data_IF_720767069435
#
_entry.id   IF_720767069435
#
_cell.length_a   1.000
_cell.length_b   1.000
_cell.length_c   1.000
_cell.angle_alpha   90.00
_cell.angle_beta   90.00
_cell.angle_gamma   90.00
#
_symmetry.space_group_name_H-M   'P 1'
#
loop_
_entity.id
_entity.type
_entity.pdbx_description
1 polymer ?
#
# COMPACT_ATOMS: atom_id res chain seq x y z
N UNK A 1 4.80 -73.19 20.91
CA UNK A 1 5.35 -71.64 20.52
C UNK A 1 5.00 -70.50 20.13
N UNK A 2 4.69 -70.43 21.44
CA UNK A 2 3.79 -68.79 21.32
C UNK A 2 3.93 -67.26 20.69
N UNK A 3 3.90 -66.81 19.55
CA UNK A 3 4.16 -65.82 19.27
C UNK A 3 4.46 -64.54 20.19
N UNK A 4 5.82 -64.03 19.76
CA UNK A 4 6.21 -62.50 20.58
C UNK A 4 5.32 -61.47 20.03
N UNK A 5 4.53 -60.88 20.95
CA UNK A 5 3.90 -59.66 20.44
C UNK A 5 5.13 -58.84 20.57
N UNK A 6 6.16 -57.58 19.80
CA UNK A 6 6.51 -56.73 19.84
C UNK A 6 5.71 -55.64 20.20
N UNK A 7 5.81 -54.93 21.05
CA UNK A 7 5.04 -53.64 21.23
C UNK A 7 5.92 -52.25 20.49
N UNK A 8 4.96 -51.62 19.27
CA UNK A 8 5.45 -50.99 18.84
C UNK A 8 4.49 -49.41 19.83
N UNK A 9 5.69 -48.14 19.82
CA UNK A 9 5.68 -47.60 20.55
C UNK A 9 4.98 -46.19 19.75
N UNK A 10 3.33 -45.91 20.00
CA UNK A 10 2.57 -44.82 19.42
C UNK A 10 3.28 -43.61 19.78
N UNK A 11 4.30 -43.01 18.64
CA UNK A 11 4.65 -41.81 19.06
C UNK A 11 3.70 -40.86 18.65
N UNK A 12 2.92 -40.30 19.78
CA UNK A 12 1.98 -38.89 19.42
C UNK A 12 3.17 -37.76 19.16
N UNK A 13 2.70 -37.55 17.69
CA UNK A 13 3.71 -35.90 17.24
C UNK A 13 2.73 -35.04 17.85
N UNK A 14 2.76 -34.25 19.13
CA UNK A 14 1.82 -33.07 19.36
C UNK A 14 2.87 -32.22 18.64
N UNK A 15 1.99 -31.81 16.98
CA UNK A 15 2.20 -30.47 16.88
C UNK A 15 2.17 -29.16 17.43
N UNK A 16 3.21 -28.83 17.92
CA UNK A 16 2.68 -27.05 18.12
C UNK A 16 2.22 -26.07 17.33
N UNK A 17 0.64 -25.91 16.88
CA UNK A 17 0.35 -25.01 16.58
C UNK A 17 0.41 -23.72 16.96
N UNK A 18 1.62 -23.15 16.45
CA UNK A 18 1.84 -21.79 16.81
C UNK A 18 0.84 -21.00 16.41
N UNK A 19 -0.16 -20.47 17.41
CA UNK A 19 -1.41 -19.12 17.05
C UNK A 19 -0.83 -17.96 16.99
N UNK A 20 -0.18 -17.81 15.98
CA UNK A 20 0.07 -16.55 15.33
C UNK A 20 -1.24 -15.65 15.38
N UNK A 21 -1.15 -14.28 16.60
CA UNK A 21 -2.39 -13.58 16.85
C UNK A 21 -2.53 -13.04 15.64
N UNK A 22 -3.50 -12.69 14.72
CA UNK A 22 -3.69 -12.06 13.95
C UNK A 22 -3.70 -10.40 13.27
N UNK A 23 -2.70 -9.87 14.59
CA UNK A 23 -2.46 -8.16 14.45
C UNK A 23 -1.68 -7.79 14.06
N UNK A 24 -0.83 -8.26 13.23
CA UNK A 24 0.58 -7.93 12.42
C UNK A 24 0.25 -8.29 10.80
N UNK A 25 -1.09 -8.99 10.66
CA UNK A 25 -1.91 -9.08 9.01
C UNK A 25 -2.38 -7.88 8.53
N UNK A 26 -3.15 -6.98 8.83
CA UNK A 26 -4.18 -6.19 8.80
C UNK A 26 -3.09 -4.83 8.34
N UNK A 27 -2.57 -4.64 7.27
CA UNK A 27 -1.97 -3.71 6.72
C UNK A 27 -2.97 -2.49 5.99
N UNK A 28 -3.64 -1.60 6.50
CA UNK A 28 -5.30 -0.90 6.36
C UNK A 28 -5.09 -0.97 4.85
N UNK A 29 -6.81 -1.83 4.69
CA UNK A 29 -7.12 -2.01 3.46
C UNK A 29 -7.34 -0.53 2.79
N UNK A 30 -7.22 0.16 1.50
CA UNK A 30 -8.36 0.73 1.00
C UNK A 30 -9.29 0.23 0.39
N UNK A 31 -10.12 -0.52 1.41
CA UNK A 31 -11.78 -1.31 1.29
C UNK A 31 -12.62 -0.21 0.86
N UNK A 32 -13.19 0.34 -0.19
CA UNK A 32 -14.52 0.51 -0.29
C UNK A 32 -15.30 -0.20 -0.43
N UNK A 33 -16.49 -0.68 0.27
CA UNK A 33 -16.93 -1.46 0.75
C UNK A 33 -18.27 -1.15 -0.03
N UNK A 34 -19.18 -2.27 -0.89
CA UNK A 34 -20.29 -1.90 -1.56
C UNK A 34 -19.65 -1.41 -2.79
N UNK A 35 -18.33 -1.32 -3.24
CA UNK A 35 -18.41 -1.23 -4.57
C UNK A 35 -17.51 -1.99 -5.38
N UNK A 36 -17.87 -1.82 -6.68
CA UNK A 36 -17.03 -2.93 -7.63
C UNK A 36 -16.56 -1.87 -8.96
N UNK A 37 -15.10 -2.07 -9.43
CA UNK A 37 -15.07 -1.76 -10.46
C UNK A 37 -15.49 -1.67 -11.71
N UNK A 38 -15.92 -1.23 -12.48
CA UNK A 38 -16.69 -1.62 -14.04
C UNK A 38 -15.73 -1.45 -14.89
N UNK A 39 -16.03 -2.32 -15.81
CA UNK A 39 -15.06 -2.24 -17.37
C UNK A 39 -13.49 -2.30 -17.52
N UNK A 40 -13.04 -2.72 -15.94
CA UNK A 40 -11.54 -3.10 -16.41
C UNK A 40 -11.37 -5.10 -15.97
N UNK A 41 -12.54 -5.18 -16.17
CA UNK A 41 -12.73 -6.80 -15.62
C UNK A 41 -12.51 -8.04 -16.89
N UNK A 42 -11.36 -8.47 -16.60
CA UNK A 42 -10.07 -9.30 -17.81
C UNK A 42 -10.88 -10.67 -17.34
N UNK A 43 -10.73 -10.99 -16.17
CA UNK A 43 -10.98 -12.86 -15.87
C UNK A 43 -12.00 -13.26 -14.64
N UNK A 44 -13.03 -13.75 -14.74
CA UNK A 44 -13.85 -14.01 -13.53
C UNK A 44 -13.77 -15.48 -13.55
N UNK A 45 -13.70 -15.81 -12.12
CA UNK A 45 -13.42 -17.32 -11.47
C UNK A 45 -14.55 -17.30 -9.94
N UNK A 46 -15.02 -18.42 -9.90
CA UNK A 46 -15.81 -18.84 -8.54
C UNK A 46 -14.43 -19.24 -7.62
N UNK A 47 -14.42 -18.53 -6.40
CA UNK A 47 -13.51 -18.70 -5.45
C UNK A 47 -14.23 -18.49 -4.00
N UNK A 48 -13.99 -19.60 -3.02
CA UNK A 48 -14.38 -19.63 -1.61
C UNK A 48 -14.24 -18.31 -0.89
N UNK A 49 -13.21 -17.41 -1.32
CA UNK A 49 -13.04 -16.31 -0.33
C UNK A 49 -11.86 -15.73 -0.65
N UNK A 50 -11.73 -14.38 -0.59
CA UNK A 50 -10.99 -13.33 -1.08
C UNK A 50 -9.44 -13.28 -1.25
N UNK A 51 -8.95 -14.59 -0.27
CA UNK A 51 -7.43 -14.18 -0.54
C UNK A 51 -6.80 -15.44 -1.41
N UNK A 52 -8.32 -15.87 -2.40
CA UNK A 52 -7.63 -17.06 -3.38
C UNK A 52 -7.58 -15.93 -4.61
N UNK A 53 -8.29 -15.09 -4.37
CA UNK A 53 -8.11 -13.89 -5.74
C UNK A 53 -6.73 -13.30 -5.32
N UNK A 54 -6.45 -13.16 -4.14
CA UNK A 54 -4.98 -12.74 -4.41
C UNK A 54 -3.96 -13.39 -4.82
N UNK A 55 -4.27 -14.82 -4.55
CA UNK A 55 -3.42 -15.90 -5.65
C UNK A 55 -3.24 -15.90 -7.27
N UNK A 56 -4.80 -15.85 -7.65
CA UNK A 56 -4.69 -15.54 -8.92
C UNK A 56 -4.43 -14.39 -9.59
N UNK A 57 -4.70 -12.81 -8.78
CA UNK A 57 -4.04 -11.84 -9.47
C UNK A 57 -2.44 -12.12 -9.14
N UNK A 58 -1.90 -12.41 -8.32
CA UNK A 58 -0.36 -13.03 -8.00
C UNK A 58 0.20 -13.52 -9.26
N UNK A 59 -0.47 -14.46 -10.11
CA UNK A 59 -0.06 -15.23 -11.06
C UNK A 59 -0.42 -14.60 -12.66
N UNK A 60 -1.27 -13.25 -12.74
CA UNK A 60 -1.55 -12.63 -13.57
C UNK A 60 -0.76 -11.37 -13.73
N UNK A 61 0.26 -11.18 -14.49
CA UNK A 61 0.99 -9.70 -14.75
C UNK A 61 0.04 -8.41 -14.97
N UNK A 62 -0.92 -8.66 -15.65
CA UNK A 62 -1.87 -7.77 -15.99
C UNK A 62 -2.95 -7.42 -14.75
N UNK A 63 -2.52 -8.43 -13.75
CA UNK A 63 -3.89 -8.23 -12.76
C UNK A 63 -3.63 -7.05 -12.08
N UNK A 64 -4.21 -6.27 -11.41
CA UNK A 64 -3.69 -5.27 -10.60
C UNK A 64 -4.30 -4.97 -10.00
N UNK A 65 -5.80 -5.26 -9.73
CA UNK A 65 -6.86 -5.31 -8.75
C UNK A 65 -7.81 -6.27 -8.59
N UNK A 66 -8.71 -6.45 -7.76
CA UNK A 66 -9.85 -7.45 -8.39
C UNK A 66 -11.06 -7.08 -7.53
N UNK A 67 -12.25 -7.26 -8.16
CA UNK A 67 -13.42 -7.15 -6.97
C UNK A 67 -13.82 -8.46 -6.31
N UNK A 68 -14.44 -8.74 -5.34
CA UNK A 68 -14.99 -10.00 -5.06
C UNK A 68 -16.34 -9.69 -4.55
N UNK A 69 -17.33 -10.60 -4.58
CA UNK A 69 -18.51 -10.73 -4.39
C UNK A 69 -18.66 -12.15 -3.48
N UNK A 70 -19.34 -11.63 -1.95
CA UNK A 70 -19.20 -12.28 -0.48
C UNK A 70 -20.35 -13.46 -0.72
N UNK A 71 -21.69 -12.88 -1.64
CA UNK A 71 -22.72 -13.53 -1.63
C UNK A 71 -23.15 -14.53 -2.74
N UNK A 72 -22.11 -14.38 -3.86
CA UNK A 72 -21.86 -15.28 -4.70
C UNK A 72 -20.63 -15.94 -4.91
N UNK A 73 -19.58 -15.64 -4.21
CA UNK A 73 -18.21 -16.24 -3.97
C UNK A 73 -17.53 -16.15 -5.43
N UNK A 74 -17.65 -14.60 -5.66
CA UNK A 74 -17.33 -14.59 -7.35
C UNK A 74 -15.73 -13.69 -7.24
N UNK A 75 -15.02 -14.03 -7.77
CA UNK A 75 -13.60 -12.87 -8.55
C UNK A 75 -13.68 -12.25 -9.51
N UNK A 76 -12.84 -11.27 -9.36
CA UNK A 76 -12.71 -10.09 -10.95
C UNK A 76 -11.60 -9.85 -10.77
N UNK A 77 -10.72 -10.41 -11.69
CA UNK A 77 -9.69 -9.76 -11.92
C UNK A 77 -9.30 -8.30 -12.58
N UNK A 78 -9.29 -7.24 -12.47
CA UNK A 78 -9.00 -6.38 -12.92
C UNK A 78 -7.65 -5.70 -13.57
N UNK A 79 -7.69 -5.30 -15.07
CA UNK A 79 -5.95 -4.95 -15.36
C UNK A 79 -6.15 -3.31 -15.16
N UNK A 80 -6.27 -2.64 -14.26
CA UNK A 80 -5.98 -1.44 -14.14
C UNK A 80 -6.71 -0.87 -12.63
N UNK A 81 -5.87 0.20 -11.87
CA UNK A 81 -5.92 0.19 -10.54
C UNK A 81 -6.07 2.18 -10.08
N UNK A 82 -5.70 2.58 -10.79
CA UNK A 82 -5.46 4.28 -9.85
C UNK A 82 -6.65 4.94 -10.77
N UNK A 83 -7.30 4.57 -11.27
CA UNK A 83 -8.28 5.52 -11.88
C UNK A 83 -10.06 4.89 -11.68
N UNK A 84 -10.19 4.35 -10.71
CA UNK A 84 -11.73 3.86 -9.94
C UNK A 84 -12.00 5.60 -9.60
N UNK A 85 -12.00 6.40 -10.69
CA UNK A 85 -12.80 7.73 -10.03
C UNK A 85 -14.01 7.48 -9.61
N UNK A 86 -15.07 8.08 -9.08
CA UNK A 86 -16.38 7.73 -8.32
C UNK A 86 -16.97 7.02 -9.42
N UNK A 87 -16.98 7.24 -10.57
CA UNK A 87 -17.39 7.35 -11.67
C UNK A 87 -17.58 5.93 -12.76
N UNK A 88 -16.21 5.26 -12.01
CA UNK A 88 -15.77 4.03 -11.97
C UNK A 88 -16.25 2.81 -11.35
N UNK A 89 -16.69 3.27 -9.95
CA UNK A 89 -17.26 2.80 -9.58
C UNK A 89 -18.66 2.37 -9.87
N UNK A 90 -19.18 0.93 -9.57
CA UNK A 90 -20.54 0.69 -9.40
C UNK A 90 -21.01 0.48 -8.24
N UNK A 91 -21.89 1.21 -7.24
CA UNK A 91 -22.41 0.79 -6.10
C UNK A 91 -23.00 -0.90 -6.30
N UNK A 92 -22.63 -1.56 -5.75
CA UNK A 92 -22.82 -2.88 -5.63
C UNK A 92 -22.51 -3.66 -4.11
N UNK A 93 -23.56 -3.65 -2.50
CA UNK A 93 -23.57 -3.55 -1.82
C UNK A 93 -22.78 -5.00 -1.60
N UNK A 94 -23.14 -6.47 -1.98
CA UNK A 94 -22.49 -7.72 -1.88
C UNK A 94 -21.10 -7.63 -2.59
N UNK A 95 -20.64 -6.18 -3.09
CA UNK A 95 -19.17 -6.62 -3.74
C UNK A 95 -18.38 -5.75 -2.98
N UNK A 96 -17.28 -5.61 -3.09
CA UNK A 96 -16.00 -4.66 -2.56
C UNK A 96 -14.73 -4.97 -3.96
N UNK A 97 -14.06 -4.25 -3.60
CA UNK A 97 -12.65 -3.62 -4.49
C UNK A 97 -11.42 -4.15 -3.41
N UNK A 98 -10.45 -4.91 -4.25
CA UNK A 98 -9.12 -5.01 -3.57
C UNK A 98 -8.28 -4.45 -4.41
N UNK A 99 -7.53 -3.63 -4.38
CA UNK A 99 -6.10 -3.37 -5.03
C UNK A 99 -4.97 -4.09 -4.83
N UNK A 100 -4.14 -4.76 -5.28
CA UNK A 100 -3.00 -5.40 -5.79
C UNK A 100 -1.86 -5.12 -4.85
N UNK A 101 -0.96 -5.35 -3.70
CA UNK A 101 -0.28 -4.81 -3.24
C UNK A 101 1.04 -5.04 -3.15
N UNK A 102 1.52 -6.42 -3.87
CA UNK A 102 2.55 -6.78 -4.24
C UNK A 102 2.71 -7.07 -5.82
N UNK A 103 4.16 -7.06 -6.55
CA UNK A 103 4.21 -7.34 -8.06
C UNK A 103 3.03 -6.76 -9.06
N UNK A 104 3.11 -5.79 -8.45
CA UNK A 104 2.23 -4.55 -9.71
C UNK A 104 2.77 -4.53 -10.92
N UNK A 105 2.83 -4.68 -11.83
CA UNK A 105 3.23 -4.22 -13.17
C UNK A 105 3.24 -2.94 -13.61
N UNK A 106 4.02 -1.83 -13.77
CA UNK A 106 3.71 -0.63 -13.84
C UNK A 106 2.57 0.15 -14.46
N UNK A 107 1.46 0.95 -15.14
CA UNK A 107 0.42 1.27 -15.36
C UNK A 107 1.81 1.32 -17.09
N UNK A 108 1.05 1.29 -17.74
CA UNK A 108 2.15 1.13 -19.70
C UNK A 108 3.31 0.78 -19.58
N UNK A 109 3.48 -0.39 -18.99
CA UNK A 109 4.86 -1.23 -18.74
C UNK A 109 4.63 -2.15 -20.00
N UNK A 110 3.60 -2.50 -20.68
CA UNK A 110 3.26 -3.94 -21.37
C UNK A 110 2.11 -3.20 -22.68
N UNK A 111 2.23 -3.80 -23.64
CA UNK A 111 1.24 -3.12 -24.10
C UNK A 111 -0.09 -3.36 -24.45
N UNK A 112 -0.69 -3.99 -23.25
CA UNK A 112 -2.16 -4.41 -23.49
C UNK A 112 -2.68 -3.92 -22.27
N UNK A 113 -1.98 -2.57 -21.56
CA UNK A 113 -2.34 -1.47 -20.67
C UNK A 113 -1.58 -0.31 -21.57
N UNK A 114 -1.71 0.45 -22.45
CA UNK A 114 -1.26 1.66 -22.94
C UNK A 114 -1.83 2.86 -21.36
N UNK A 115 -1.11 3.42 -20.91
CA UNK A 115 -1.54 4.81 -20.32
C UNK A 115 -2.03 6.15 -21.39
N UNK A 116 -2.45 6.50 -21.15
CA UNK A 116 -2.98 7.61 -22.28
C UNK A 116 -1.43 8.85 -21.75
N UNK A 117 -0.62 9.14 -20.60
CA UNK A 117 0.31 9.78 -20.89
C UNK A 117 1.07 9.30 -19.78
N UNK A 118 2.76 9.96 -20.37
CA UNK A 118 3.36 9.73 -18.66
C UNK A 118 2.91 10.30 -17.48
N UNK A 119 2.16 11.13 -17.29
CA UNK A 119 1.67 12.44 -16.31
C UNK A 119 0.38 10.90 -15.37
N UNK A 120 -0.18 10.11 -16.73
CA UNK A 120 -1.22 9.03 -15.95
C UNK A 120 -0.17 7.71 -15.53
N UNK A 121 0.69 7.80 -15.74
CA UNK A 121 1.32 6.74 -14.83
C UNK A 121 2.26 7.29 -13.95
N UNK A 122 2.58 8.25 -13.77
CA UNK A 122 3.11 8.97 -12.39
C UNK A 122 1.71 9.21 -11.52
N UNK A 123 0.49 9.75 -12.20
CA UNK A 123 -0.45 9.60 -10.68
C UNK A 123 -0.99 8.24 -10.31
N UNK A 124 -0.49 7.25 -11.35
CA UNK A 124 -0.70 5.19 -11.43
C UNK A 124 0.18 5.35 -10.21
N UNK A 125 1.63 4.82 -10.60
CA UNK A 125 2.22 4.50 -9.42
C UNK A 125 3.35 5.40 -8.60
N UNK A 126 2.94 6.48 -8.64
CA UNK A 126 3.69 7.95 -7.64
C UNK A 126 5.02 7.26 -7.53
N UNK A 127 5.45 7.51 -6.20
CA UNK A 127 7.41 7.04 -5.81
C UNK A 127 7.57 5.76 -6.83
N UNK A 128 6.53 4.88 -7.14
CA UNK A 128 7.36 3.37 -7.23
C UNK A 128 7.32 3.42 -9.46
N UNK A 129 7.40 4.98 -9.92
CA UNK A 129 7.81 5.22 -11.26
C UNK A 129 8.98 5.20 -11.60
N UNK A 130 9.93 4.54 -13.02
CA UNK A 130 10.77 4.81 -13.01
C UNK A 130 11.26 5.49 -14.67
N UNK A 131 12.22 6.66 -14.67
CA UNK A 131 12.41 6.62 -15.89
C UNK A 131 12.11 6.06 -17.20
N UNK A 132 12.05 5.61 -18.13
CA UNK A 132 11.52 4.60 -19.15
C UNK A 132 10.78 4.58 -20.31
N UNK A 133 10.80 3.87 -21.51
CA UNK A 133 10.21 4.07 -22.30
C UNK A 133 8.60 2.65 -21.92
N UNK A 134 7.37 3.29 -22.08
CA UNK A 134 6.36 2.95 -21.87
C UNK A 134 5.26 3.13 -22.89
N UNK A 135 4.25 1.93 -23.05
CA UNK A 135 3.16 2.15 -23.90
C UNK A 135 2.44 2.80 -23.52
N UNK A 136 2.35 3.93 -24.66
CA UNK A 136 1.39 5.01 -24.83
C UNK A 136 0.21 4.91 -25.93
N UNK A 137 -0.98 5.43 -25.30
CA UNK A 137 -1.98 5.69 -26.33
C UNK A 137 -2.54 7.13 -25.90
N UNK A 138 -1.63 8.06 -26.63
CA UNK A 138 -2.51 9.64 -26.45
C UNK A 138 -3.68 10.01 -27.01
N UNK A 139 -4.02 8.88 -27.46
CA UNK A 139 -5.21 9.63 -28.52
C UNK A 139 -6.43 8.70 -27.48
N UNK A 140 -6.12 7.56 -26.71
CA UNK A 140 -7.67 6.63 -26.36
C UNK A 140 -8.09 6.17 -27.76
N UNK A 141 -7.53 5.88 -28.83
CA UNK A 141 -7.96 5.02 -29.92
C UNK A 141 -7.45 3.53 -29.79
N UNK A 142 -7.00 2.95 -29.00
CA UNK A 142 -6.71 1.97 -28.20
C UNK A 142 -4.70 1.66 -29.60
N UNK A 143 -4.37 2.49 -30.15
CA UNK A 143 -3.02 2.54 -30.96
C UNK A 143 -1.98 2.84 -29.87
N UNK A 144 -1.59 2.03 -29.23
CA UNK A 144 -0.29 2.25 -28.16
C UNK A 144 1.13 2.20 -29.20
N UNK A 145 1.86 3.24 -28.69
CA UNK A 145 3.43 3.49 -28.82
C UNK A 145 4.29 3.48 -28.01
N UNK A 146 5.07 3.46 -28.29
CA UNK A 146 6.53 3.06 -27.08
C UNK A 146 7.40 4.66 -27.14
N UNK A 147 6.45 5.14 -25.85
CA UNK A 147 7.56 6.72 -26.30
C UNK A 147 8.71 6.71 -24.06
N UNK A 148 9.39 7.27 -24.50
CA UNK A 148 9.76 7.34 -23.01
C UNK A 148 9.33 8.99 -22.13
N UNK A 149 9.44 8.01 -21.15
CA UNK A 149 8.70 9.03 -20.05
C UNK A 149 10.37 9.21 -19.19
N UNK A 150 10.04 10.63 -18.66
CA UNK A 150 11.34 10.94 -18.12
C UNK A 150 11.18 11.50 -16.79
N UNK A 151 10.16 10.44 -15.72
CA UNK A 151 9.71 10.88 -14.54
C UNK A 151 10.18 12.14 -13.34
N UNK A 152 11.76 11.90 -13.88
CA UNK A 152 12.44 13.15 -13.09
C UNK A 152 12.09 14.76 -13.23
N UNK A 153 11.67 14.86 -14.65
CA UNK A 153 11.01 15.77 -15.59
C UNK A 153 9.53 16.21 -14.90
N UNK A 154 9.23 15.19 -14.82
CA UNK A 154 7.30 15.56 -14.83
C UNK A 154 7.57 15.54 -13.59
N UNK A 155 7.91 15.57 -12.26
CA UNK A 155 7.82 15.92 -10.84
C UNK A 155 7.78 17.16 -10.37
N UNK A 156 6.54 17.26 -10.35
CA UNK A 156 5.64 18.35 -9.37
C UNK A 156 6.86 18.16 -7.65
N UNK A 157 7.15 19.61 -7.37
CA UNK A 157 7.67 19.77 -6.22
C UNK A 157 6.49 20.20 -5.06
N UNK A 158 5.86 19.09 -4.43
CA UNK A 158 4.62 19.38 -3.70
C UNK A 158 5.06 20.21 -2.56
N UNK A 159 6.25 20.43 -2.24
CA UNK A 159 6.55 20.98 -0.98
C UNK A 159 7.35 22.62 -0.97
N UNK A 160 7.04 22.60 -2.72
CA UNK A 160 6.73 23.86 -2.69
C UNK A 160 5.59 24.91 -2.88
N UNK A 161 5.05 24.26 -3.14
CA UNK A 161 3.55 24.61 -3.01
C UNK A 161 2.36 24.20 -1.80
N UNK A 162 1.45 24.10 -1.82
CA UNK A 162 0.29 23.90 -0.61
C UNK A 162 -0.36 22.58 -1.14
N UNK A 163 0.12 22.05 -2.02
CA UNK A 163 -0.15 20.44 -2.65
C UNK A 163 0.33 19.41 -2.21
N UNK A 164 0.65 19.25 -0.59
CA UNK A 164 0.74 18.47 0.53
C UNK A 164 -0.06 18.43 1.67
N UNK A 165 -0.23 17.15 2.68
CA UNK A 165 -0.56 17.18 3.89
C UNK A 165 -0.48 16.38 5.06
N UNK A 166 1.84 17.03 4.99
CA UNK A 166 2.09 16.97 5.97
C UNK A 166 1.98 17.27 7.49
N UNK A 167 1.70 17.31 8.29
CA UNK A 167 2.20 17.78 10.16
C UNK A 167 2.27 19.62 9.51
N UNK A 168 1.86 20.40 10.37
CA UNK A 168 2.59 21.68 10.83
C UNK A 168 4.03 21.59 11.31
N UNK A 169 3.66 20.69 12.02
CA UNK A 169 5.29 20.42 12.84
C UNK A 169 5.89 19.31 11.79
N UNK A 170 5.99 19.48 10.70
CA UNK A 170 6.99 18.03 9.98
C UNK A 170 7.28 18.90 8.80
N UNK A 171 8.60 18.34 9.01
CA UNK A 171 9.26 18.87 7.58
C UNK A 171 8.94 17.80 6.04
N UNK A 172 8.56 18.50 5.04
CA UNK A 172 7.99 18.22 3.76
C UNK A 172 9.36 18.00 2.91
N UNK A 173 9.78 16.70 2.48
CA UNK A 173 10.78 16.66 1.44
C UNK A 173 10.18 15.90 0.30
N UNK A 174 10.42 16.85 -1.15
CA UNK A 174 9.97 16.55 -1.87
C UNK A 174 11.19 14.90 -2.97
N UNK A 175 10.08 14.01 -2.90
CA UNK A 175 10.66 12.67 -3.61
C UNK A 175 10.08 12.76 -5.21
N UNK A 176 10.85 11.54 -5.31
CA UNK A 176 10.25 11.54 -7.60
C UNK A 176 9.12 10.93 -7.13
N UNK A 177 7.96 11.76 -7.67
CA UNK A 177 6.50 11.50 -7.59
C UNK A 177 5.84 11.12 -6.72
N UNK A 178 6.35 11.66 -5.31
CA UNK A 178 5.65 12.11 -4.25
C UNK A 178 6.29 13.04 -3.39
N UNK A 179 5.84 13.69 -2.53
CA UNK A 179 6.37 13.58 -1.10
C UNK A 179 7.15 12.97 -0.05
N UNK A 180 7.49 12.76 0.97
CA UNK A 180 7.46 12.82 2.21
C UNK A 180 7.90 13.40 3.60
N UNK A 181 6.81 13.39 4.39
CA UNK A 181 6.34 14.12 5.74
C UNK A 181 7.72 13.67 6.91
N UNK A 182 8.35 14.71 7.47
CA UNK A 182 9.34 13.38 8.34
C UNK A 182 8.92 14.82 9.69
N UNK A 183 8.50 14.46 11.02
CA UNK A 183 8.47 15.66 12.15
C UNK A 183 9.70 15.86 12.64
N UNK A 184 9.36 17.32 12.58
CA UNK A 184 10.47 18.11 13.46
C UNK A 184 11.06 17.65 14.36
N UNK A 185 12.37 18.05 14.74
CA UNK A 185 13.39 17.95 16.09
C UNK A 185 12.47 17.89 17.26
N UNK A 186 12.41 17.64 18.12
CA UNK A 186 11.66 17.48 19.13
C UNK A 186 10.27 17.11 19.30
N UNK A 187 9.62 16.07 18.15
CA UNK A 187 8.28 15.86 17.82
C UNK A 187 8.64 14.31 17.43
N UNK A 188 7.62 13.37 17.54
CA UNK A 188 7.22 12.14 16.97
C UNK A 188 6.35 11.47 16.58
N UNK A 189 6.01 10.96 15.57
CA UNK A 189 5.00 10.68 14.94
C UNK A 189 5.17 10.32 13.70
N UNK A 190 4.63 10.06 12.80
CA UNK A 190 4.25 9.30 10.76
C UNK A 190 4.42 10.61 9.83
N UNK A 191 5.19 11.79 10.66
CA UNK A 191 5.01 12.57 9.93
C UNK A 191 3.58 13.88 9.01
N UNK A 192 2.48 12.42 8.90
CA UNK A 192 1.47 13.63 8.98
C UNK A 192 0.66 13.78 10.54
N UNK A 193 0.72 13.47 11.31
CA UNK A 193 0.75 13.60 12.90
C UNK A 193 1.77 13.35 13.28
N UNK A 194 2.20 14.67 13.93
CA UNK A 194 3.35 14.71 14.97
C UNK A 194 3.10 15.09 16.75
N UNK A 195 3.05 14.70 17.57
CA UNK A 195 3.50 14.83 18.69
C UNK A 195 4.42 15.31 19.26
N UNK A 196 4.37 16.29 20.00
CA UNK A 196 5.25 17.25 21.25
C UNK A 196 6.17 15.20 21.93
N UNK A 197 7.47 15.96 21.86
CA UNK A 197 8.67 14.30 22.09
C UNK A 197 8.81 14.95 23.20
N UNK A 198 8.42 13.92 24.92
CA UNK A 198 8.74 14.54 26.10
C UNK A 198 9.92 13.86 26.23
N UNK A 199 11.04 14.39 26.21
CA UNK A 199 12.79 13.92 26.55
C UNK A 199 12.47 14.14 28.22
N UNK A 200 12.00 14.10 29.43
CA UNK A 200 12.06 14.13 30.71
C UNK A 200 11.34 13.19 31.07
N UNK A 201 11.15 12.44 30.11
CA UNK A 201 10.41 10.92 30.19
C UNK A 201 10.88 9.86 30.00
N UNK A 202 11.91 9.94 29.29
CA UNK A 202 13.40 9.35 28.64
C UNK A 202 14.06 9.39 29.17
N UNK A 203 15.33 8.94 28.82
CA UNK A 203 17.06 8.78 29.38
C UNK A 203 17.63 9.65 27.91
N UNK A 204 16.73 10.83 27.34
CA UNK A 204 17.31 11.67 26.09
C UNK A 204 17.59 13.03 26.68
N UNK A 205 16.96 13.82 27.52
CA UNK A 205 17.62 14.71 28.90
C UNK A 205 18.92 14.41 29.37
N UNK A 206 19.39 15.93 28.55
CA UNK A 206 20.89 15.90 29.07
C UNK A 206 20.90 17.02 30.28
N UNK A 207 19.51 16.77 31.17
CA UNK A 207 19.89 17.61 32.28
C UNK A 207 20.69 17.16 33.18
N UNK A 208 21.44 18.08 34.17
CA UNK A 208 22.55 17.73 35.42
C UNK A 208 21.85 17.17 36.00
N UNK A 209 22.46 15.90 36.41
CA UNK A 209 21.99 14.46 37.80
C UNK A 209 20.70 15.73 39.17
N UNK A 210 21.35 16.29 39.27
CA UNK A 210 20.31 17.48 40.31
C UNK A 210 19.85 18.83 39.64
N UNK A 211 19.01 18.70 38.47
CA UNK A 211 18.70 19.68 37.98
C UNK A 211 17.10 18.72 38.10
N UNK A 212 15.77 19.64 37.81
CA UNK A 212 14.54 19.27 37.08
C UNK A 212 14.62 19.21 35.98
N UNK A 213 13.95 18.33 34.86
CA UNK A 213 13.62 18.44 33.58
C UNK A 213 11.89 18.83 33.83
N UNK A 214 12.29 19.75 32.81
CA UNK A 214 10.67 20.63 32.55
C UNK A 214 10.54 20.32 30.96
N UNK A 215 9.43 19.60 30.49
CA UNK A 215 9.10 19.52 28.97
C UNK A 215 8.46 20.61 28.35
N UNK A 216 8.46 20.83 27.24
CA UNK A 216 8.25 22.30 26.59
C UNK A 216 8.06 21.75 24.90
N UNK A 217 7.22 22.47 24.58
CA UNK A 217 6.66 22.16 22.93
C UNK A 217 7.79 22.26 22.17
N UNK A 218 8.28 21.06 21.50
CA UNK A 218 9.71 20.90 20.90
C UNK A 218 10.48 20.89 21.05
N UNK A 219 10.88 20.88 22.96
CA UNK A 219 12.09 21.20 23.56
C UNK A 219 11.69 20.65 25.11
N UNK A 220 12.81 20.73 25.86
CA UNK A 220 13.30 20.93 27.30
C UNK A 220 14.11 21.68 27.93
N UNK A 221 13.76 22.14 29.24
CA UNK A 221 14.50 23.38 30.19
C UNK A 221 14.75 22.45 30.97
N UNK A 222 15.97 22.76 31.60
CA UNK A 222 16.76 21.97 33.15
C UNK A 222 16.54 23.35 34.06
N UNK A 223 15.86 23.00 35.34
CA UNK A 223 15.58 24.03 35.96
C UNK A 223 16.80 23.41 37.11
N UNK A 224 17.73 24.37 38.10
CA UNK A 224 18.30 23.97 39.06
C UNK A 224 17.41 24.12 39.98
#
# INVERSE_FOLDING_TARGET
MLWIFRHLPVLLFLSNIEYGTANNQCRTEVNIQGMALKRSVFKRWSVAAPHLCDVKCGQEITCQSYNYNRKYKICELNNRTKEARPENFLSAPAWFYIRRLNGRAPLGSIPDLPALSCHEIKASEGKDTISGKYWLDPTGTGKAVLIYCDMIKEDMDECKGDNHDCDPNANCTNTYGSYDCACMEGYTGDGHSCADFDECKTNLSSCHVNADCLNTIGSYVCRC
#
